data_IF_481903425979
#
_entry.id   IF_481903425979
#
_cell.length_a   1.000
_cell.length_b   1.000
_cell.length_c   1.000
_cell.angle_alpha   90.00
_cell.angle_beta   90.00
_cell.angle_gamma   90.00
#
_symmetry.space_group_name_H-M   'P 1'
#
loop_
_entity.id
_entity.type
_entity.pdbx_description
1 polymer ?
#
# COMPACT_ATOMS: atom_id res chain seq x y z
N UNK A 1 6.38 -11.10 -8.69
CA UNK A 1 5.32 -10.25 -8.50
C UNK A 1 5.58 -9.02 -10.08
N UNK A 2 4.51 -8.76 -10.33
CA UNK A 2 4.23 -7.82 -11.46
C UNK A 2 4.70 -6.23 -11.04
N UNK A 3 5.80 -5.35 -11.74
CA UNK A 3 6.15 -3.98 -10.66
C UNK A 3 4.73 -3.40 -11.55
N UNK A 4 4.06 -2.24 -10.96
CA UNK A 4 3.07 -1.47 -11.11
C UNK A 4 3.51 -0.80 -12.53
N UNK A 5 4.45 0.03 -12.36
CA UNK A 5 4.96 0.72 -13.23
C UNK A 5 6.65 0.83 -14.22
N UNK A 6 6.32 0.18 -15.08
CA UNK A 6 7.30 0.08 -16.40
C UNK A 6 8.41 0.76 -16.31
N UNK A 7 8.96 2.38 -15.75
CA UNK A 7 9.75 3.19 -15.89
C UNK A 7 10.24 3.36 -14.48
N UNK A 8 11.02 3.30 -13.88
CA UNK A 8 12.52 2.91 -14.76
C UNK A 8 12.34 0.74 -13.83
N UNK A 9 12.97 0.57 -15.04
CA UNK A 9 13.31 -1.23 -14.84
C UNK A 9 13.81 -1.46 -14.20
N UNK A 10 13.54 -2.33 -13.07
CA UNK A 10 13.71 -2.89 -11.84
C UNK A 10 14.22 -4.04 -12.01
N UNK A 11 14.93 -4.76 -11.57
CA UNK A 11 14.90 -6.05 -11.10
C UNK A 11 13.38 -6.89 -10.62
N UNK A 12 14.06 -8.14 -10.77
CA UNK A 12 12.30 -9.02 -10.49
C UNK A 12 11.89 -8.88 -9.27
N UNK A 13 11.04 -8.54 -8.73
CA UNK A 13 10.16 -8.57 -7.34
C UNK A 13 9.84 -9.64 -7.07
N UNK A 14 10.55 -10.13 -5.89
CA UNK A 14 10.46 -11.73 -5.10
C UNK A 14 8.85 -11.87 -4.57
N UNK A 15 8.25 -12.37 -4.29
CA UNK A 15 7.11 -12.52 -4.08
C UNK A 15 7.31 -11.85 -2.20
N UNK A 16 6.41 -11.27 -1.65
CA UNK A 16 6.58 -10.66 -0.42
C UNK A 16 4.97 -11.00 0.65
N UNK A 17 5.30 -11.26 1.82
CA UNK A 17 6.09 -12.51 2.72
C UNK A 17 6.49 -13.53 1.72
N UNK A 18 7.88 -13.88 1.85
CA UNK A 18 8.58 -15.12 1.33
C UNK A 18 7.54 -16.43 1.59
N UNK A 19 7.41 -16.96 0.32
CA UNK A 19 6.42 -18.40 0.43
C UNK A 19 5.15 -18.05 0.11
N UNK A 20 4.56 -17.35 0.27
CA UNK A 20 3.31 -16.56 -0.52
C UNK A 20 3.30 -17.59 -2.06
N UNK A 21 2.53 -18.54 -1.59
CA UNK A 21 2.13 -19.34 -3.41
C UNK A 21 0.85 -19.88 -3.32
N UNK A 22 0.48 -19.92 -4.43
CA UNK A 22 -1.27 -20.62 -4.40
C UNK A 22 -2.02 -19.93 -5.38
N UNK A 23 -3.09 -20.49 -5.96
CA UNK A 23 -3.96 -19.86 -7.39
C UNK A 23 -4.75 -18.18 -6.39
N UNK A 24 -4.31 -17.76 -4.97
CA UNK A 24 -5.54 -16.98 -4.09
C UNK A 24 -4.50 -16.56 -2.97
N UNK A 25 -3.54 -15.51 -3.06
CA UNK A 25 -2.31 -15.22 -2.63
C UNK A 25 -2.27 -13.29 -2.91
N UNK A 26 -1.61 -12.78 -1.21
CA UNK A 26 -0.98 -11.42 -1.16
C UNK A 26 0.04 -11.85 -1.68
N UNK A 27 0.66 -11.41 -3.50
CA UNK A 27 1.78 -11.38 -3.82
C UNK A 27 2.63 -10.60 -3.57
N UNK A 28 2.41 -9.12 -3.07
CA UNK A 28 3.38 -8.55 -2.66
C UNK A 28 2.98 -7.22 -1.70
N UNK A 29 3.12 -7.28 -0.34
CA UNK A 29 2.56 -6.30 0.41
C UNK A 29 3.92 -5.41 0.84
N UNK A 30 3.86 -3.75 1.00
CA UNK A 30 5.03 -3.23 1.75
C UNK A 30 5.89 -4.11 2.75
N UNK A 31 6.98 -3.63 3.10
CA UNK A 31 7.32 -4.59 4.52
C UNK A 31 7.55 -3.39 5.60
N UNK A 32 7.37 -2.37 5.15
CA UNK A 32 7.73 -1.11 6.04
C UNK A 32 7.37 0.44 5.32
N UNK A 33 6.97 0.92 6.56
CA UNK A 33 6.56 2.44 6.28
C UNK A 33 7.37 3.31 6.80
N UNK A 34 8.48 3.80 6.15
CA UNK A 34 9.21 5.03 7.06
C UNK A 34 8.76 6.00 6.90
N UNK A 35 8.30 7.02 8.25
CA UNK A 35 8.45 8.48 8.08
C UNK A 35 9.66 9.01 8.11
N UNK A 36 10.48 8.82 8.58
CA UNK A 36 11.95 9.17 8.68
C UNK A 36 12.08 10.02 10.04
N UNK A 37 13.17 11.11 9.75
CA UNK A 37 13.26 12.02 11.53
C UNK A 37 12.30 13.40 11.33
N UNK A 38 11.45 13.46 12.09
CA UNK A 38 10.79 14.29 12.50
C UNK A 38 10.95 15.24 13.40
N UNK A 39 10.48 16.74 13.36
CA UNK A 39 10.57 17.83 14.26
C UNK A 39 9.61 17.54 15.41
N UNK A 40 9.66 17.31 16.67
CA UNK A 40 8.28 17.82 17.37
C UNK A 40 7.66 19.06 17.34
N UNK A 41 5.87 19.03 17.03
CA UNK A 41 5.15 19.67 17.02
C UNK A 41 4.12 19.86 17.71
N UNK A 42 3.86 20.90 18.17
CA UNK A 42 2.35 21.04 18.72
C UNK A 42 1.29 22.02 17.83
N UNK A 43 1.29 21.58 16.61
CA UNK A 43 0.48 21.86 15.68
C UNK A 43 0.10 20.23 15.09
N UNK A 44 -0.97 20.13 14.37
CA UNK A 44 -1.06 19.11 13.48
C UNK A 44 0.08 18.74 12.36
N UNK A 45 0.37 17.80 11.75
CA UNK A 45 1.44 17.55 10.98
C UNK A 45 1.18 16.12 10.40
N UNK A 46 1.21 16.60 9.08
CA UNK A 46 1.78 15.35 7.36
C UNK A 46 2.96 15.33 7.73
N UNK A 47 3.66 14.01 7.29
CA UNK A 47 4.52 13.38 7.05
C UNK A 47 4.67 12.54 5.88
N UNK A 48 5.30 12.79 4.76
CA UNK A 48 5.16 12.14 4.25
C UNK A 48 6.79 11.18 4.19
N UNK A 49 5.97 9.57 3.75
CA UNK A 49 7.18 8.35 3.87
C UNK A 49 8.37 8.78 2.94
N UNK A 50 9.33 8.13 3.00
CA UNK A 50 10.79 7.97 2.31
C UNK A 50 10.66 6.93 1.36
N UNK A 51 10.15 6.93 0.21
CA UNK A 51 10.29 6.64 -0.87
C UNK A 51 11.12 5.37 -1.03
N UNK A 52 10.04 3.71 -1.42
CA UNK A 52 10.23 2.66 -1.20
C UNK A 52 11.88 2.49 -2.36
N UNK A 53 12.77 1.69 -2.31
CA UNK A 53 14.01 1.65 -3.17
C UNK A 53 13.61 0.52 -3.91
N UNK A 54 13.89 0.35 -5.24
CA UNK A 54 14.22 -0.57 -6.38
C UNK A 54 15.62 -0.58 -6.93
N UNK A 55 16.48 -1.72 -6.56
CA UNK A 55 17.45 -1.96 -7.65
C UNK A 55 17.06 -2.14 -8.67
N UNK A 56 17.76 -1.38 -9.80
CA UNK A 56 17.17 -1.06 -11.42
C UNK A 56 17.96 -2.35 -11.84
N UNK A 57 17.35 -2.60 -12.86
CA UNK A 57 17.57 -3.84 -13.46
C UNK A 57 18.99 -4.41 -14.82
N UNK A 58 19.52 -3.34 -14.63
CA UNK A 58 20.71 -2.87 -15.24
C UNK A 58 21.87 -3.09 -13.84
N UNK A 59 21.79 -3.56 -13.21
CA UNK A 59 22.22 -3.34 -11.83
C UNK A 59 23.39 -1.95 -11.65
N UNK A 60 22.84 -0.43 -11.91
CA UNK A 60 23.56 0.43 -11.89
C UNK A 60 23.17 0.94 -10.40
N UNK A 61 22.43 0.53 -9.85
CA UNK A 61 22.23 0.96 -8.23
C UNK A 61 20.51 0.54 -7.88
N UNK A 62 20.60 1.34 -6.90
CA UNK A 62 18.69 1.85 -6.53
C UNK A 62 18.20 2.83 -7.16
N UNK A 63 16.92 3.15 -7.23
CA UNK A 63 15.91 4.11 -7.53
C UNK A 63 14.70 4.17 -6.82
N UNK A 64 14.13 5.16 -6.27
CA UNK A 64 13.12 5.16 -5.90
C UNK A 64 11.80 5.12 -6.78
N UNK A 65 11.19 4.38 -5.66
CA UNK A 65 10.05 3.98 -6.71
C UNK A 65 8.58 3.47 -6.02
N UNK A 66 7.41 3.71 -6.71
CA UNK A 66 6.14 4.03 -5.83
C UNK A 66 5.62 2.70 -4.99
N UNK A 67 5.33 3.25 -3.66
CA UNK A 67 4.98 1.88 -3.18
C UNK A 67 3.47 1.02 -3.60
N UNK A 68 3.40 -0.33 -3.16
CA UNK A 68 2.27 -1.10 -3.94
C UNK A 68 1.77 -2.58 -3.06
N UNK A 69 0.67 -2.58 -3.02
CA UNK A 69 0.13 -4.73 -3.03
C UNK A 69 -0.21 -4.74 -4.04
N UNK A 70 -0.16 -6.17 -4.16
CA UNK A 70 -0.27 -6.81 -5.33
C UNK A 70 -1.36 -8.32 -4.72
N UNK A 71 -2.54 -8.58 -5.93
CA UNK A 71 -3.31 -9.85 -5.31
C UNK A 71 -3.40 -10.67 -6.19
N UNK A 72 -2.47 -11.53 -6.28
CA UNK A 72 -3.03 -13.02 -7.17
C UNK A 72 -4.04 -13.84 -7.43
N UNK A 73 -5.36 -13.89 -7.92
CA UNK A 73 -6.12 -14.76 -8.04
C UNK A 73 -6.22 -15.15 -9.59
N UNK A 74 -6.00 -16.78 -9.48
CA UNK A 74 -5.79 -17.82 -10.32
C UNK A 74 -7.52 -18.85 -9.80
N UNK A 75 -8.01 -18.91 -9.03
CA UNK A 75 -8.91 -19.93 -8.64
C UNK A 75 -9.85 -20.01 -9.77
N UNK A 76 -10.01 -19.42 -10.81
CA UNK A 76 -11.26 -19.26 -12.13
C UNK A 76 -12.89 -19.40 -11.14
N UNK A 77 -13.22 -19.31 -9.89
CA UNK A 77 -14.35 -19.09 -9.16
C UNK A 77 -14.87 -17.61 -9.98
N UNK A 78 -14.23 -16.54 -10.35
CA UNK A 78 -14.30 -14.91 -10.36
C UNK A 78 -15.39 -14.50 -8.89
N UNK A 79 -15.45 -15.76 -7.54
CA UNK A 79 -16.41 -14.62 -6.79
C UNK A 79 -15.64 -13.93 -5.98
N UNK A 80 -14.72 -12.97 -6.67
CA UNK A 80 -14.49 -11.95 -5.81
C UNK A 80 -13.08 -11.99 -4.89
N UNK A 81 -13.06 -11.17 -4.14
CA UNK A 81 -12.12 -10.88 -2.91
C UNK A 81 -12.04 -9.41 -2.44
N UNK A 82 -11.51 -9.17 -1.29
CA UNK A 82 -10.90 -7.48 -0.84
C UNK A 82 -10.07 -7.99 -0.08
N UNK A 83 -8.48 -6.80 -0.47
CA UNK A 83 -7.52 -6.93 0.19
C UNK A 83 -8.04 -5.78 1.27
N UNK A 84 -7.27 -6.29 2.59
CA UNK A 84 -7.57 -5.39 3.51
C UNK A 84 -6.26 -5.29 4.52
N UNK A 85 -6.36 -3.81 5.23
CA UNK A 85 -5.18 -3.54 6.30
C UNK A 85 -5.84 -3.20 7.53
N UNK A 86 -5.40 -3.70 8.88
CA UNK A 86 -5.65 -3.36 9.99
C UNK A 86 -3.81 -2.78 10.77
N UNK A 87 -4.15 -1.61 11.12
CA UNK A 87 -3.20 -0.49 11.77
C UNK A 87 -3.48 -0.65 13.50
N UNK A 88 -2.07 -1.22 13.70
CA UNK A 88 -1.79 -0.45 15.38
C UNK A 88 -2.14 0.80 15.77
N UNK A 89 -1.79 1.19 17.13
CA UNK A 89 -1.21 2.86 17.67
C UNK A 89 0.55 2.72 17.34
N UNK A 90 0.73 3.94 17.08
CA UNK A 90 2.29 4.20 17.14
C UNK A 90 2.63 4.65 18.41
N UNK A 91 3.41 3.78 18.93
CA UNK A 91 3.74 3.45 20.27
C UNK A 91 5.56 3.79 20.21
N UNK A 92 5.97 4.14 21.27
CA UNK A 92 7.59 4.34 21.67
C UNK A 92 7.86 3.07 22.44
N UNK A 93 8.84 2.46 22.30
CA UNK A 93 9.54 1.71 23.28
C UNK A 93 9.21 1.59 24.92
N UNK A 94 9.19 3.01 25.62
CA UNK A 94 8.48 3.43 26.68
C UNK A 94 6.94 3.35 26.92
N UNK A 95 6.10 2.93 25.43
CA UNK A 95 4.77 3.11 25.99
C UNK A 95 3.79 4.10 25.65
N UNK A 96 4.54 5.09 25.13
CA UNK A 96 4.22 6.37 24.77
C UNK A 96 3.15 6.20 23.22
N UNK A 97 2.40 6.76 23.35
CA UNK A 97 1.18 6.70 21.94
C UNK A 97 1.02 8.24 21.51
N UNK A 98 1.16 7.98 20.18
CA UNK A 98 1.15 9.08 19.46
C UNK A 98 -0.64 9.39 18.98
N UNK A 99 -1.64 9.82 20.05
CA UNK A 99 -2.96 9.52 20.15
C UNK A 99 -4.05 10.04 18.89
N UNK A 100 -4.53 9.79 18.44
CA UNK A 100 -5.20 10.10 16.79
C UNK A 100 -4.08 10.52 15.95
N UNK A 101 -2.87 9.52 15.47
CA UNK A 101 -2.38 9.37 14.98
C UNK A 101 -3.25 8.56 13.35
N UNK A 102 -2.66 9.18 12.19
CA UNK A 102 -3.78 8.01 11.06
C UNK A 102 -2.81 8.10 10.37
N UNK A 103 -2.85 7.04 9.24
CA UNK A 103 -2.08 6.81 7.81
C UNK A 103 -2.82 7.81 6.68
N UNK A 104 -2.31 8.33 5.69
CA UNK A 104 -3.11 8.15 4.61
C UNK A 104 -2.44 8.11 3.54
N UNK A 105 -3.48 7.22 2.50
CA UNK A 105 -2.57 6.42 1.40
C UNK A 105 -3.61 7.82 0.18
N UNK A 106 -3.34 7.89 -0.61
CA UNK A 106 -3.58 8.95 -1.24
C UNK A 106 -3.57 8.30 -2.93
N UNK A 107 -4.48 9.34 -3.63
CA UNK A 107 -4.10 8.78 -5.42
C UNK A 107 -3.52 7.44 -5.12
N UNK A 108 -4.33 6.61 -5.24
CA UNK A 108 -4.61 4.67 -5.17
C UNK A 108 -5.02 4.82 -7.03
N UNK A 109 -3.82 4.06 -7.52
CA UNK A 109 -3.59 3.68 -8.84
C UNK A 109 -3.83 1.91 -9.30
N UNK A 110 -4.75 1.54 -9.99
CA UNK A 110 -4.55 -0.05 -10.17
C UNK A 110 -4.23 -0.04 -11.77
N UNK A 111 -3.36 -1.19 -11.40
CA UNK A 111 -2.77 -2.09 -12.60
C UNK A 111 -3.29 -3.55 -12.71
N UNK A 112 -4.35 -3.63 -13.58
CA UNK A 112 -4.52 -4.89 -13.89
C UNK A 112 -4.29 -5.91 -15.05
N UNK A 113 -3.63 -6.85 -15.09
CA UNK A 113 -2.73 -7.55 -15.48
C UNK A 113 -1.64 -7.06 -16.46
N UNK A 114 -0.69 -6.74 -15.99
CA UNK A 114 0.04 -5.33 -16.71
C UNK A 114 -0.22 -4.58 -17.86
N UNK A 115 -1.40 -4.27 -17.08
CA UNK A 115 -2.35 -2.62 -17.93
C UNK A 115 -3.39 -3.48 -19.16
N UNK A 116 -3.01 -4.24 -19.38
CA UNK A 116 -3.92 -5.26 -20.32
C UNK A 116 -5.01 -6.40 -20.15
N UNK A 117 -5.24 -5.76 -19.25
CA UNK A 117 -7.09 -6.79 -18.76
C UNK A 117 -7.87 -5.24 -19.25
N UNK A 118 -8.92 -6.08 -19.10
CA UNK A 118 -10.55 -5.66 -19.16
C UNK A 118 -10.51 -4.40 -18.42
N UNK A 119 -10.32 -3.02 -18.28
CA UNK A 119 -11.05 -2.45 -17.44
C UNK A 119 -12.40 -2.72 -16.60
N UNK A 120 -13.44 -3.12 -17.66
CA UNK A 120 -14.30 -3.58 -16.90
C UNK A 120 -14.75 -4.60 -15.91
N UNK A 121 -13.16 -5.40 -16.28
CA UNK A 121 -13.03 -6.51 -14.59
C UNK A 121 -12.07 -6.19 -14.29
N UNK A 122 -11.68 -5.06 -13.98
CA UNK A 122 -10.72 -4.54 -12.96
C UNK A 122 -11.19 -4.55 -11.61
N UNK A 123 -10.84 -4.97 -10.54
CA UNK A 123 -10.82 -4.09 -9.23
C UNK A 123 -10.81 -2.91 -8.70
N UNK A 124 -11.31 -2.28 -7.69
CA UNK A 124 -11.80 -1.06 -7.42
C UNK A 124 -10.84 -0.84 -6.29
N UNK A 125 -9.98 0.31 -6.25
CA UNK A 125 -9.51 0.63 -4.83
C UNK A 125 -10.88 1.16 -4.31
N UNK A 126 -10.16 1.74 -2.72
CA UNK A 126 -11.34 1.63 -1.74
C UNK A 126 -10.89 3.05 -0.86
N UNK A 127 -11.48 4.05 -0.98
CA UNK A 127 -11.59 5.21 -0.44
C UNK A 127 -12.79 5.60 0.43
N UNK A 128 -11.97 6.32 1.61
CA UNK A 128 -12.90 6.91 2.64
C UNK A 128 -12.98 8.24 2.99
N UNK A 129 -12.57 9.19 2.08
CA UNK A 129 -12.20 10.75 2.29
C UNK A 129 -11.72 10.91 0.53
N UNK A 130 -13.26 11.32 -0.03
CA UNK A 130 -13.33 11.37 -1.52
C UNK A 130 -12.96 13.27 -1.72
N UNK A 131 -12.85 14.00 -0.66
CA UNK A 131 -11.88 15.56 -0.89
C UNK A 131 -10.77 15.30 -1.26
N UNK A 132 -9.91 14.49 -0.56
CA UNK A 132 -8.55 14.30 -0.83
C UNK A 132 -8.07 13.23 -1.90
N UNK A 133 -8.96 12.21 -2.32
CA UNK A 133 -8.93 11.01 -2.80
C UNK A 133 -8.09 10.14 -2.20
N UNK A 134 -8.64 9.54 -1.16
CA UNK A 134 -7.41 9.23 -0.08
C UNK A 134 -8.12 8.09 0.80
N UNK A 135 -7.34 6.90 0.79
CA UNK A 135 -7.80 6.32 2.29
C UNK A 135 -7.24 6.54 3.38
N UNK A 136 -8.21 6.83 4.64
CA UNK A 136 -7.56 7.37 5.81
C UNK A 136 -7.79 5.89 7.33
N UNK A 137 -6.33 5.85 6.90
CA UNK A 137 -6.32 4.97 8.17
C UNK A 137 -6.43 5.03 9.71
N UNK A 138 -7.16 5.52 10.42
CA UNK A 138 -7.03 5.37 11.88
C UNK A 138 -6.87 4.53 12.26
N UNK A 139 -5.67 4.79 13.59
CA UNK A 139 -5.06 3.55 14.45
C UNK A 139 -6.16 2.96 15.15
N UNK A 140 -6.12 1.83 15.27
CA UNK A 140 -6.43 0.84 15.93
C UNK A 140 -7.70 -0.37 15.02
N UNK A 141 -8.13 0.46 14.20
CA UNK A 141 -9.00 0.46 12.80
C UNK A 141 -8.30 -1.03 12.32
N UNK A 142 -9.39 -2.59 12.40
CA UNK A 142 -9.13 -3.45 11.53
C UNK A 142 -9.87 -3.64 10.46
N UNK A 143 -9.40 -4.86 9.19
CA UNK A 143 -10.07 -5.56 8.30
C UNK A 143 -10.74 -4.01 7.25
N UNK A 144 -9.90 -2.70 7.48
CA UNK A 144 -9.90 -1.85 6.28
C UNK A 144 -10.04 -1.99 4.93
N UNK A 145 -11.36 -2.01 4.43
CA UNK A 145 -10.72 -2.53 2.94
C UNK A 145 -10.03 -1.83 1.90
N UNK A 146 -9.02 -1.66 1.09
CA UNK A 146 -7.97 -1.46 0.50
C UNK A 146 -8.35 -1.31 -0.94
N UNK A 147 -7.89 -2.41 -1.46
CA UNK A 147 -8.55 -2.99 -3.20
C UNK A 147 -9.87 -4.09 -2.31
N UNK A 148 -10.67 -3.84 -3.86
CA UNK A 148 -12.04 -4.71 -3.98
C UNK A 148 -12.15 -5.13 -5.17
N UNK A 149 -12.29 -6.74 -5.38
CA UNK A 149 -12.83 -7.19 -6.46
C UNK A 149 -14.06 -7.60 -6.31
N UNK A 150 -15.16 -7.14 -7.42
CA UNK A 150 -16.38 -7.69 -7.03
C UNK A 150 -16.46 -9.25 -7.90
N UNK A 151 -17.76 -9.92 -7.74
CA UNK A 151 -18.17 -11.09 -8.68
C UNK A 151 -17.94 -10.51 -9.91
N UNK A 152 -17.11 -11.51 -11.03
CA UNK A 152 -16.86 -11.40 -12.19
C UNK A 152 -15.21 -10.77 -12.40
N UNK A 153 -14.90 -10.01 -10.90
CA UNK A 153 -13.76 -9.04 -11.51
C UNK A 153 -12.56 -9.47 -10.45
N UNK A 154 -11.35 -8.85 -11.27
CA UNK A 154 -9.94 -9.44 -10.39
C UNK A 154 -9.46 -10.53 -10.55
N UNK A 155 -9.93 -11.14 -11.77
CA UNK A 155 -9.11 -12.42 -11.79
C UNK A 155 -7.74 -12.17 -12.82
N UNK A 156 -6.52 -12.57 -12.07
CA UNK A 156 -5.34 -12.44 -12.53
C UNK A 156 -4.93 -11.78 -11.34
N UNK A 157 -3.72 -11.02 -11.76
CA UNK A 157 -2.95 -9.86 -11.26
C UNK A 157 -3.30 -8.41 -11.00
N UNK A 158 -3.84 -8.66 -10.03
CA UNK A 158 -4.43 -6.99 -9.63
C UNK A 158 -3.04 -6.22 -8.59
N UNK A 159 -2.44 -5.14 -8.64
CA UNK A 159 -2.11 -4.35 -8.24
C UNK A 159 -2.40 -2.67 -7.60
N UNK A 160 -2.23 -2.42 -6.47
CA UNK A 160 -2.73 -1.01 -6.31
C UNK A 160 -1.36 -0.34 -5.91
N UNK A 161 -1.30 0.51 -6.15
CA UNK A 161 -0.33 1.66 -5.97
C UNK A 161 -0.47 3.34 -5.71
N UNK A 162 0.62 3.35 -4.65
CA UNK A 162 0.59 5.07 -4.23
C UNK A 162 2.07 5.36 -4.45
N UNK A 163 2.15 7.02 -5.27
CA UNK A 163 3.10 7.63 -5.64
C UNK A 163 3.15 7.49 -7.47
N UNK A 164 3.80 9.01 -7.31
CA UNK A 164 4.00 9.69 -8.89
C UNK A 164 5.21 8.62 -9.17
N UNK A 165 5.60 8.32 -9.85
CA UNK A 165 6.82 7.23 -10.48
C UNK A 165 7.49 8.66 -10.84
N UNK A 166 6.86 9.77 -12.44
CA UNK A 166 7.65 10.32 -12.75
C UNK A 166 8.33 11.38 -11.86
N UNK A 167 7.61 11.99 -10.38
CA UNK A 167 8.20 12.95 -9.87
C UNK A 167 9.07 12.66 -8.76
N UNK A 168 9.04 11.44 -8.45
CA UNK A 168 10.15 10.50 -7.72
C UNK A 168 11.64 10.34 -8.33
N UNK A 169 11.14 10.09 -9.51
CA UNK A 169 12.41 9.83 -11.22
C UNK A 169 12.94 11.43 -10.54
N UNK A 170 12.13 12.59 -11.05
CA UNK A 170 12.64 14.00 -10.95
C UNK A 170 13.38 14.25 -10.17
N UNK A 171 12.63 14.01 -8.70
CA UNK A 171 13.67 14.39 -7.38
C UNK A 171 14.83 13.92 -7.48
N UNK A 172 14.78 12.39 -7.75
CA UNK A 172 16.04 11.76 -7.77
C UNK A 172 17.33 12.24 -8.32
N UNK A 173 16.97 12.51 -9.67
CA UNK A 173 17.55 13.36 -10.96
C UNK A 173 18.26 14.63 -10.41
N UNK A 174 17.42 15.29 -9.86
CA UNK A 174 17.88 16.78 -8.64
C UNK A 174 18.35 16.73 -7.34
N UNK A 175 18.18 15.58 -6.85
CA UNK A 175 18.96 15.25 -5.85
C UNK A 175 20.18 15.93 -4.90
N UNK A 176 20.41 16.68 -3.87
CA UNK A 176 21.93 16.87 -3.12
C UNK A 176 22.05 15.89 -2.88
N UNK A 177 23.03 15.70 -2.36
CA UNK A 177 23.77 15.07 -1.51
C UNK A 177 23.52 14.93 -0.09
N UNK A 178 22.77 13.94 0.32
CA UNK A 178 22.16 13.62 1.74
C UNK A 178 20.62 14.00 1.48
N UNK A 179 19.85 14.19 0.57
CA UNK A 179 18.83 14.56 0.32
C UNK A 179 17.79 13.38 0.24
N UNK A 180 16.74 13.45 0.90
CA UNK A 180 15.86 11.95 0.96
C UNK A 180 14.76 12.10 -0.13
N UNK A 181 14.33 11.36 -0.87
CA UNK A 181 13.32 11.44 -1.63
C UNK A 181 12.14 11.10 -0.97
N UNK A 182 11.00 11.47 -0.93
CA UNK A 182 10.16 11.66 -0.49
C UNK A 182 8.79 11.15 -1.31
N UNK A 183 7.84 10.13 -0.92
CA UNK A 183 6.81 9.82 -1.71
C UNK A 183 5.47 10.92 -0.82
N UNK A 184 4.79 11.72 -1.75
CA UNK A 184 3.84 12.12 -0.62
C UNK A 184 2.20 11.70 -0.60
N UNK A 185 1.75 10.84 -1.67
CA UNK A 185 0.91 9.97 -1.59
C UNK A 185 0.88 8.93 -0.23
N UNK A 186 2.10 8.90 0.62
CA UNK A 186 1.68 8.24 1.66
C UNK A 186 2.09 8.91 2.64
N UNK A 187 1.11 9.28 3.77
CA UNK A 187 1.67 10.42 4.67
C UNK A 187 1.14 9.93 5.92
N UNK A 188 1.91 10.15 7.50
CA UNK A 188 1.43 9.72 8.35
C UNK A 188 0.78 11.59 9.43
N UNK A 189 -0.23 11.52 9.59
CA UNK A 189 -0.94 12.30 10.16
C UNK A 189 -0.46 12.08 11.96
N UNK A 190 0.33 13.08 12.81
CA UNK A 190 0.20 13.15 13.87
C UNK A 190 -0.34 14.43 14.33
N UNK A 191 -1.43 14.71 15.02
CA UNK A 191 -1.92 15.85 15.63
C UNK A 191 -1.08 16.45 16.71
N UNK A 192 -1.46 17.94 16.70
CA UNK A 192 -0.44 18.75 17.73
C UNK A 192 -0.72 18.41 18.73
N UNK A 193 -1.88 18.02 19.62
CA UNK A 193 -3.21 17.40 20.96
C UNK A 193 -2.08 16.44 21.25
N UNK A 194 -1.34 15.92 20.62
CA UNK A 194 -1.07 14.95 21.18
C UNK A 194 0.90 14.51 22.10
N UNK A 195 0.94 14.22 22.91
CA UNK A 195 2.24 14.70 23.56
C UNK A 195 3.06 13.72 22.76
N UNK A 196 4.34 14.47 21.92
CA UNK A 196 5.32 13.57 21.48
C UNK A 196 6.57 14.13 22.01
N UNK A 197 7.23 13.12 22.13
CA UNK A 197 8.82 12.77 22.71
C UNK A 197 10.00 12.14 21.53
N UNK A 198 10.96 12.63 21.33
CA UNK A 198 11.77 12.74 21.11
C UNK A 198 12.56 11.10 21.30
N UNK A 199 11.66 9.79 20.04
CA UNK A 199 11.54 8.74 20.81
C UNK A 199 11.43 8.04 19.43
N UNK A 200 11.67 6.91 18.95
CA UNK A 200 11.18 6.44 18.01
C UNK A 200 9.63 5.70 18.32
N UNK A 201 8.98 6.01 17.21
CA UNK A 201 7.24 5.35 17.17
C UNK A 201 6.85 4.41 16.15
N UNK A 202 6.76 2.98 16.70
CA UNK A 202 6.29 1.68 15.74
C UNK A 202 4.80 1.40 15.65
N UNK A 203 4.50 1.44 14.88
CA UNK A 203 2.79 0.52 14.34
C UNK A 203 3.15 -0.61 14.28
N UNK A 204 2.36 -1.28 13.94
CA UNK A 204 1.77 -2.78 12.96
C UNK A 204 0.89 -2.33 11.47
N UNK A 205 1.28 -2.86 10.33
CA UNK A 205 0.59 -2.87 9.39
C UNK A 205 -0.06 -4.51 9.15
N UNK A 206 -0.96 -4.89 9.03
CA UNK A 206 -1.03 -6.31 8.69
C UNK A 206 -2.46 -6.05 7.39
N UNK A 207 -2.13 -6.58 6.81
CA UNK A 207 -2.42 -6.88 4.94
C UNK A 207 -3.30 -8.51 5.60
N UNK A 208 -4.24 -8.27 4.87
CA UNK A 208 -5.26 -9.39 4.87
C UNK A 208 -6.02 -9.56 3.52
N UNK A 209 -6.29 -10.98 3.09
CA UNK A 209 -6.78 -10.90 1.53
C UNK A 209 -8.11 -12.38 1.94
N UNK A 210 -9.10 -11.53 1.86
CA UNK A 210 -10.28 -12.62 2.12
C UNK A 210 -11.08 -12.74 0.56
N UNK A 211 -11.39 -13.85 0.89
CA UNK A 211 -12.11 -14.54 -0.63
C UNK A 211 -13.79 -13.93 -0.64
N UNK A 212 -14.52 -13.62 -1.61
CA UNK A 212 -15.86 -13.74 -1.14
C UNK A 212 -16.28 -14.81 -1.43
N UNK A 213 -17.03 -15.19 -1.09
CA UNK A 213 -18.09 -16.40 -1.44
C UNK A 213 -19.15 -16.31 -2.67
N UNK A 214 -19.20 -17.56 -3.10
CA UNK A 214 -19.23 -17.34 -4.15
C UNK A 214 -21.28 -17.22 -3.98
N UNK A 215 -21.99 -16.79 -4.66
CA UNK A 215 -23.28 -16.06 -4.66
C UNK A 215 -24.49 -18.14 -5.24
N UNK A 216 -23.61 -18.56 -6.06
CA UNK A 216 -24.14 -20.01 -5.92
C UNK A 216 -24.17 -21.02 -4.53
N UNK A 217 -24.96 -20.37 -4.01
CA UNK A 217 -25.51 -21.49 -3.14
C UNK A 217 -25.54 -23.13 -3.65
N UNK A 218 -25.38 -23.80 -2.53
CA UNK A 218 -25.98 -25.43 -2.72
C UNK A 218 -27.16 -25.52 -3.42
N UNK A 219 -26.85 -26.33 -4.55
CA UNK A 219 -28.88 -26.63 -5.01
C UNK A 219 -28.56 -27.98 -5.11
N UNK A 220 -29.54 -28.63 -3.92
CA UNK A 220 -29.47 -30.05 -3.70
C UNK A 220 -30.97 -30.61 -4.47
N UNK A 221 -31.21 -30.45 -5.67
CA UNK A 221 -32.24 -31.29 -6.53
C UNK A 221 -32.57 -32.78 -5.89
N UNK A 222 -34.01 -32.90 -5.04
CA UNK A 222 -33.98 -34.30 -4.26
C UNK A 222 -34.37 -35.22 -5.32
#
# INVERSE_FOLDING_TARGET
VQPPVVHPEVETIEPTPPGQTGPFTIAYAPQTFDFGQNAISTSDRWYSIVADERNLADQSGTTPYVSFAQVQDTRGTHAGWTLNVSLTDFTSESGDVLTGAKIKLANPEIVFNKGEGDPDLQPSAVINNEEQNALILDVNDQDIPVMRASVGQGAGASSIYWGDQEKLTEQNLNKQEGEIIRNDDIQLFVPGSTTQLATNYTAEMTWTLTASVDSGGETVNP
#
